data_IF_054067516222
#
_entry.id   IF_054067516222
#
_cell.length_a   1.000
_cell.length_b   1.000
_cell.length_c   1.000
_cell.angle_alpha   90.00
_cell.angle_beta   90.00
_cell.angle_gamma   90.00
#
_symmetry.space_group_name_H-M   'P 1'
#
loop_
_entity.id
_entity.type
_entity.pdbx_description
1 polymer ?
#
# COMPACT_ATOMS: atom_id res chain seq x y z
N UNK A 1 -7.73 16.34 -31.81
CA UNK A 1 -7.02 17.25 -31.80
C UNK A 1 -6.68 16.64 -30.28
N UNK A 2 -7.48 17.11 -29.11
CA UNK A 2 -7.17 16.81 -27.84
C UNK A 2 -6.70 14.94 -26.90
N UNK A 3 -6.90 14.00 -27.90
CA UNK A 3 -6.06 12.79 -28.10
C UNK A 3 -4.88 12.76 -28.21
N UNK A 4 -4.21 13.89 -28.84
CA UNK A 4 -2.98 13.69 -29.57
C UNK A 4 -2.05 14.23 -28.39
N UNK A 5 -2.57 15.65 -27.52
CA UNK A 5 -1.89 16.17 -26.48
C UNK A 5 -1.78 14.92 -25.26
N UNK A 6 -2.69 14.07 -25.30
CA UNK A 6 -3.25 13.43 -24.06
C UNK A 6 -2.27 11.57 -23.71
N UNK A 7 -2.23 11.76 -25.18
CA UNK A 7 -1.36 10.37 -25.09
C UNK A 7 -0.04 10.64 -25.96
N UNK A 8 0.49 11.95 -26.28
CA UNK A 8 1.82 12.65 -26.67
C UNK A 8 2.10 11.63 -28.48
N UNK A 9 1.26 11.46 -28.96
CA UNK A 9 1.48 11.09 -30.21
C UNK A 9 1.54 12.02 -31.42
N UNK A 10 2.57 12.19 -31.55
CA UNK A 10 2.83 13.48 -32.47
C UNK A 10 3.27 14.46 -31.91
N UNK A 11 3.46 14.83 -30.68
CA UNK A 11 3.09 16.41 -29.99
C UNK A 11 3.68 16.10 -28.77
N UNK A 12 4.16 17.04 -28.27
CA UNK A 12 4.55 16.51 -26.68
C UNK A 12 3.45 16.54 -25.72
N UNK A 13 3.82 15.90 -24.75
CA UNK A 13 2.75 15.35 -24.07
C UNK A 13 2.02 16.69 -23.24
N UNK A 14 1.35 17.39 -23.32
CA UNK A 14 0.61 18.38 -22.00
C UNK A 14 -1.21 17.29 -22.24
N UNK A 15 -0.98 17.66 -20.73
CA UNK A 15 -2.05 16.83 -20.13
C UNK A 15 -3.31 18.01 -19.81
N UNK A 16 -3.37 19.40 -19.44
CA UNK A 16 -3.06 20.37 -19.48
C UNK A 16 -4.26 21.23 -20.38
N UNK A 17 -3.68 21.37 -21.78
CA UNK A 17 -3.86 21.24 -22.98
C UNK A 17 -5.00 20.20 -23.55
N UNK A 18 -4.33 19.24 -23.37
CA UNK A 18 -5.55 18.24 -24.07
C UNK A 18 -7.01 18.20 -23.26
N UNK A 19 -7.06 18.69 -22.31
CA UNK A 19 -8.33 18.62 -21.13
C UNK A 19 -8.92 19.51 -22.14
N UNK A 20 -8.15 20.69 -21.72
CA UNK A 20 -8.80 21.93 -21.85
C UNK A 20 -9.69 21.63 -23.64
N UNK A 21 -8.50 20.93 -24.30
CA UNK A 21 -9.30 20.59 -26.07
C UNK A 21 -10.39 19.72 -26.04
N UNK A 22 -10.38 18.99 -24.98
CA UNK A 22 -11.61 17.86 -25.28
C UNK A 22 -12.81 18.38 -24.48
N UNK A 23 -12.51 19.49 -23.42
CA UNK A 23 -13.73 20.05 -22.69
C UNK A 23 -14.86 20.58 -23.16
N UNK A 24 -13.79 21.20 -24.78
CA UNK A 24 -14.25 22.36 -25.36
C UNK A 24 -14.92 21.75 -26.94
N UNK A 25 -14.81 20.62 -26.92
CA UNK A 25 -15.15 19.60 -27.58
C UNK A 25 -16.23 19.18 -27.03
N UNK A 26 -16.39 18.47 -25.71
CA UNK A 26 -17.29 17.56 -25.23
C UNK A 26 -18.35 19.42 -25.03
N UNK A 27 -18.23 20.11 -24.96
CA UNK A 27 -19.24 21.18 -24.53
C UNK A 27 -20.09 21.92 -26.17
N UNK A 28 -18.90 21.12 -27.37
CA UNK A 28 -19.91 21.56 -28.36
C UNK A 28 -20.83 20.11 -28.68
N UNK A 29 -21.16 19.11 -27.69
CA UNK A 29 -21.57 17.90 -28.37
C UNK A 29 -20.96 16.79 -28.32
N UNK A 30 -19.42 16.80 -28.35
CA UNK A 30 -18.92 16.01 -28.71
C UNK A 30 -18.80 14.43 -27.29
N UNK A 31 -19.68 13.47 -27.76
CA UNK A 31 -20.00 12.50 -26.83
C UNK A 31 -18.83 11.52 -26.68
N UNK A 32 -17.82 11.66 -27.63
CA UNK A 32 -16.65 10.57 -28.07
C UNK A 32 -15.76 11.72 -26.66
N UNK A 33 -15.62 13.05 -26.77
CA UNK A 33 -14.67 13.96 -26.00
C UNK A 33 -15.41 13.38 -24.19
N UNK A 34 -16.78 13.60 -24.29
CA UNK A 34 -17.52 13.39 -22.60
C UNK A 34 -16.93 11.76 -22.00
N UNK A 35 -17.15 11.00 -22.80
CA UNK A 35 -16.67 9.84 -22.83
C UNK A 35 -15.33 9.48 -22.08
N UNK A 36 -14.25 9.88 -23.04
CA UNK A 36 -13.17 10.20 -23.00
C UNK A 36 -12.59 10.65 -21.50
N UNK A 37 -12.82 12.16 -21.35
CA UNK A 37 -13.00 12.87 -20.31
C UNK A 37 -13.17 11.90 -18.43
N UNK A 38 -14.41 11.28 -18.97
CA UNK A 38 -14.85 10.41 -18.58
C UNK A 38 -14.21 9.37 -17.53
N UNK A 39 -13.63 8.70 -18.75
CA UNK A 39 -12.56 7.33 -18.66
C UNK A 39 -11.29 8.22 -17.77
N UNK A 40 -10.70 8.88 -18.55
CA UNK A 40 -9.35 9.51 -18.12
C UNK A 40 -9.30 10.20 -16.75
N UNK A 41 -10.48 10.36 -15.86
CA UNK A 41 -10.77 11.08 -14.75
C UNK A 41 -10.75 9.81 -13.75
N UNK A 42 -11.56 8.94 -14.44
CA UNK A 42 -11.67 7.69 -13.00
C UNK A 42 -10.59 6.46 -13.21
N UNK A 43 -10.00 6.63 -14.41
CA UNK A 43 -8.41 6.13 -14.06
C UNK A 43 -6.99 6.78 -13.43
N UNK A 44 -7.65 7.89 -13.46
CA UNK A 44 -6.69 8.65 -12.78
C UNK A 44 -6.96 8.79 -11.05
N UNK A 45 -8.37 8.82 -10.73
CA UNK A 45 -8.69 8.48 -9.27
C UNK A 45 -8.27 7.08 -9.13
N UNK A 46 -8.42 6.00 -9.77
CA UNK A 46 -8.09 4.72 -9.55
C UNK A 46 -6.07 4.81 -9.10
N UNK A 47 -5.47 5.08 -10.05
CA UNK A 47 -4.15 5.17 -9.71
C UNK A 47 -3.87 6.05 -8.47
N UNK A 48 -4.19 6.97 -7.92
CA UNK A 48 -4.14 7.09 -6.99
C UNK A 48 -4.35 6.59 -5.31
N UNK A 49 -6.08 5.80 -5.69
CA UNK A 49 -5.80 5.09 -4.80
C UNK A 49 -5.34 3.63 -4.60
N UNK A 50 -4.63 2.92 -5.42
CA UNK A 50 -4.12 2.05 -5.71
C UNK A 50 -2.61 3.03 -5.09
N UNK A 51 -1.67 3.92 -5.19
CA UNK A 51 -1.15 4.27 -4.27
C UNK A 51 -1.40 4.31 -2.68
N UNK A 52 -2.35 4.72 -2.40
CA UNK A 52 -2.86 4.80 -0.59
C UNK A 52 -3.26 3.33 -0.37
N UNK A 53 -3.43 2.27 -1.32
CA UNK A 53 -3.57 0.93 -0.82
C UNK A 53 -2.11 0.38 -0.69
N UNK A 54 -1.29 0.77 -1.34
CA UNK A 54 0.46 0.43 -1.08
C UNK A 54 0.85 0.84 -0.29
N UNK A 55 0.32 2.19 1.02
CA UNK A 55 0.85 3.06 1.70
C UNK A 55 0.08 1.79 2.97
N UNK A 56 -1.07 1.81 2.48
CA UNK A 56 -1.76 1.06 4.16
C UNK A 56 -1.23 -0.15 4.11
N UNK A 57 -1.17 -1.35 2.96
CA UNK A 57 -0.14 -2.75 2.87
C UNK A 57 1.42 -2.33 3.74
N UNK A 58 2.25 -1.01 3.09
CA UNK A 58 3.31 -0.70 3.66
C UNK A 58 3.24 -0.38 5.40
N UNK A 59 2.46 -0.26 5.62
CA UNK A 59 2.00 0.42 7.29
C UNK A 59 1.56 -0.77 7.84
N UNK A 60 0.27 -1.75 7.43
CA UNK A 60 0.09 -2.74 7.64
C UNK A 60 1.44 -3.81 8.00
N UNK A 61 2.28 -4.34 7.55
CA UNK A 61 3.59 -4.64 7.19
C UNK A 61 4.69 -4.37 8.85
N UNK A 62 4.58 -2.80 8.65
CA UNK A 62 5.28 -2.47 9.25
C UNK A 62 4.85 -2.41 11.14
N UNK A 63 3.50 -2.44 11.35
CA UNK A 63 3.03 -2.36 12.75
C UNK A 63 2.83 -4.07 12.63
N UNK A 64 2.70 -5.15 12.08
CA UNK A 64 2.83 -6.45 12.12
C UNK A 64 4.23 -6.95 12.99
N UNK A 65 5.23 -6.16 11.78
CA UNK A 65 6.61 -6.50 12.41
C UNK A 65 6.91 -5.85 13.49
N UNK A 66 6.36 -4.98 14.20
CA UNK A 66 6.47 -4.67 15.71
C UNK A 66 5.86 -5.59 16.31
N UNK A 67 4.60 -5.65 16.33
CA UNK A 67 3.83 -6.40 16.81
C UNK A 67 4.05 -7.87 17.42
N UNK A 68 5.00 -8.39 16.19
CA UNK A 68 5.64 -9.93 16.53
C UNK A 68 6.74 -9.55 16.96
N UNK A 69 7.82 -8.81 16.86
CA UNK A 69 8.86 -8.83 17.65
C UNK A 69 8.55 -8.44 19.34
N UNK A 70 7.73 -7.51 19.37
CA UNK A 70 7.34 -7.53 21.14
C UNK A 70 6.70 -9.01 21.27
N UNK A 71 6.08 -9.58 20.69
CA UNK A 71 5.23 -11.17 21.32
C UNK A 71 6.48 -11.96 21.28
N UNK A 72 7.23 -11.88 20.39
CA UNK A 72 9.32 -12.73 20.33
C UNK A 72 9.73 -12.52 21.08
N UNK A 73 10.44 -11.26 21.59
CA UNK A 73 10.77 -10.81 23.12
C UNK A 73 10.28 -11.27 24.07
N UNK A 74 8.95 -10.80 24.40
CA UNK A 74 8.14 -11.25 25.47
C UNK A 74 8.10 -12.79 25.54
N UNK A 75 7.92 -13.33 24.76
CA UNK A 75 7.38 -14.56 24.49
C UNK A 75 8.79 -15.46 25.17
N UNK A 76 9.77 -14.98 24.45
CA UNK A 76 11.62 -15.98 24.75
C UNK A 76 11.68 -15.26 26.09
N UNK A 77 11.50 -14.23 26.29
CA UNK A 77 11.77 -14.15 28.30
C UNK A 77 10.95 -14.71 28.85
N UNK A 78 9.42 -14.81 28.99
CA UNK A 78 8.69 -15.51 29.75
C UNK A 78 9.22 -17.24 30.01
N UNK A 79 9.42 -17.77 28.30
CA UNK A 79 10.18 -19.44 28.39
C UNK A 79 11.62 -19.45 29.37
N UNK A 80 12.33 -18.57 29.21
CA UNK A 80 13.66 -18.79 29.63
C UNK A 80 13.14 -18.63 31.14
N UNK A 81 12.46 -17.74 31.85
CA UNK A 81 12.34 -17.68 33.27
C UNK A 81 11.70 -18.86 33.91
N UNK A 82 10.71 -19.44 32.81
CA UNK A 82 10.02 -20.41 33.52
C UNK A 82 10.89 -21.66 33.34
N UNK A 83 11.57 -21.89 32.31
CA UNK A 83 13.15 -22.85 32.33
C UNK A 83 13.66 -22.72 33.74
N UNK A 84 13.95 -21.44 33.87
CA UNK A 84 15.09 -21.78 34.86
C UNK A 84 14.25 -22.12 36.19
N UNK A 85 13.17 -21.52 36.73
CA UNK A 85 12.37 -21.87 37.64
C UNK A 85 12.27 -23.49 37.94
N UNK A 86 11.81 -24.47 36.49
CA UNK A 86 11.71 -25.65 36.53
C UNK A 86 13.42 -26.31 36.85
N UNK A 87 14.25 -25.65 36.30
CA UNK A 87 15.69 -26.27 36.74
C UNK A 87 15.54 -26.42 37.91
N UNK A 88 15.42 -25.16 38.82
CA UNK A 88 15.95 -24.97 40.11
C UNK A 88 14.55 -26.05 40.69
N UNK A 89 13.75 -26.04 40.81
CA UNK A 89 13.01 -26.72 41.40
C UNK A 89 13.39 -28.71 40.98
N UNK A 90 13.30 -28.95 39.82
CA UNK A 90 14.17 -30.29 39.30
C UNK A 90 15.59 -30.19 40.41
N UNK A 91 16.25 -29.55 40.29
CA UNK A 91 17.72 -29.56 41.55
C UNK A 91 17.50 -29.61 42.92
N UNK A 92 16.12 -28.78 43.47
CA UNK A 92 15.92 -28.75 44.81
C UNK A 92 15.33 -30.28 45.13
N UNK A 93 14.71 -31.40 44.33
CA UNK A 93 14.28 -32.98 44.31
C UNK A 93 15.34 -33.09 43.85
N UNK A 94 16.67 -33.02 43.68
CA UNK A 94 17.76 -34.04 43.34
C UNK A 94 18.13 -34.41 41.93
N UNK A 95 16.77 -34.29 41.34
CA UNK A 95 17.28 -34.75 39.83
C UNK A 95 18.50 -33.58 39.36
N UNK A 96 19.61 -34.21 39.37
CA UNK A 96 20.32 -33.32 38.34
C UNK A 96 20.24 -33.60 36.71
N UNK A 97 20.06 -32.22 35.84
CA UNK A 97 19.71 -32.63 34.29
C UNK A 97 21.16 -32.35 34.27
N UNK A 98 22.53 -33.59 34.20
CA UNK A 98 23.48 -34.21 33.48
C UNK A 98 23.37 -33.37 32.21
#
# INVERSE_FOLDING_TARGET
>A
MGKLYLYGRDVERDSEKALALLTASAEQGNVYAVNLLKNYRHNKNLTVSMGVLRLFNHMSRILQSRLDDNKRGKSGVIDRKLKSVIDEKKQAHGQRLD
#
